data_IF_369800489530
#
_entry.id   IF_369800489530
#
_cell.length_a   1.000
_cell.length_b   1.000
_cell.length_c   1.000
_cell.angle_alpha   90.00
_cell.angle_beta   90.00
_cell.angle_gamma   90.00
#
_symmetry.space_group_name_H-M   'P 1'
#
loop_
_entity.id
_entity.type
_entity.pdbx_description
1 polymer ?
#
# COMPACT_ATOMS: atom_id res chain seq x y z
N UNK A 1 1.15 39.37 10.00
CA UNK A 1 1.28 38.55 9.46
C UNK A 1 0.29 37.29 9.89
N UNK A 2 -0.42 36.61 8.44
CA UNK A 2 -1.19 35.83 8.93
C UNK A 2 -1.21 34.12 9.01
N UNK A 3 -1.56 33.75 10.71
CA UNK A 3 -1.69 32.28 10.67
C UNK A 3 -2.50 31.82 9.62
N UNK A 4 -2.10 30.97 8.70
CA UNK A 4 -2.56 30.00 7.94
C UNK A 4 -3.62 28.67 8.86
N UNK A 5 -5.10 28.96 9.03
CA UNK A 5 -5.89 28.26 9.46
C UNK A 5 -5.74 27.09 8.42
N UNK A 6 -5.07 25.87 9.15
CA UNK A 6 -5.51 24.70 8.41
C UNK A 6 -6.51 23.83 8.31
N UNK A 7 -7.32 24.46 7.23
CA UNK A 7 -8.91 23.83 6.76
C UNK A 7 -8.81 22.28 7.19
N UNK A 8 -9.30 21.88 8.26
CA UNK A 8 -10.07 20.64 8.60
C UNK A 8 -11.10 20.59 7.11
N UNK A 9 -10.71 19.75 6.50
CA UNK A 9 -11.70 18.82 5.45
C UNK A 9 -12.59 18.55 5.81
N UNK A 10 -14.05 18.90 5.74
CA UNK A 10 -15.23 18.74 6.38
C UNK A 10 -15.74 17.49 5.69
N UNK A 11 -15.68 16.09 6.42
CA UNK A 11 -15.58 15.04 6.44
C UNK A 11 -17.56 15.07 6.25
N UNK A 12 -18.16 15.29 5.10
CA UNK A 12 -19.33 15.01 4.53
C UNK A 12 -19.88 14.33 5.86
N UNK A 13 -20.35 13.75 6.57
CA UNK A 13 -20.83 12.47 6.93
C UNK A 13 -22.61 12.14 6.31
N UNK A 14 -22.47 11.19 5.17
CA UNK A 14 -23.11 10.79 4.40
C UNK A 14 -23.02 9.15 3.87
N UNK A 15 -23.41 7.86 4.43
CA UNK A 15 -23.87 6.76 4.45
C UNK A 15 -22.95 5.98 5.53
N UNK A 16 -23.45 5.13 6.13
CA UNK A 16 -22.68 4.75 7.14
C UNK A 16 -21.09 3.64 7.61
N UNK A 17 -20.17 4.89 7.73
CA UNK A 17 -18.88 4.17 7.26
C UNK A 17 -18.60 3.25 8.08
N UNK A 18 -19.67 2.91 9.09
CA UNK A 18 -19.90 1.86 10.46
C UNK A 18 -19.77 0.66 9.97
N UNK A 19 -20.64 0.08 9.02
CA UNK A 19 -20.86 -0.61 8.56
C UNK A 19 -20.00 -1.46 7.04
N UNK A 20 -19.43 -0.33 6.74
CA UNK A 20 -18.57 -0.22 5.54
C UNK A 20 -17.06 -0.68 6.05
N UNK A 21 -16.68 -0.73 7.54
CA UNK A 21 -15.85 -1.04 8.08
C UNK A 21 -15.90 -2.44 8.37
N UNK A 22 -17.16 -2.88 8.41
CA UNK A 22 -17.09 -4.70 8.83
C UNK A 22 -17.38 -5.20 6.89
N UNK A 23 -17.23 -4.58 6.09
CA UNK A 23 -17.55 -4.97 4.90
C UNK A 23 -15.82 -5.17 4.42
N UNK A 24 -15.50 -3.99 4.81
CA UNK A 24 -13.85 -3.81 4.63
C UNK A 24 -12.58 -5.13 4.66
N UNK A 25 -13.07 -5.58 6.29
CA UNK A 25 -12.16 -6.53 6.00
C UNK A 25 -13.18 -8.16 5.80
N UNK A 26 -14.66 -8.85 5.46
CA UNK A 26 -14.75 -9.47 4.60
C UNK A 26 -14.53 -9.64 2.83
N UNK A 27 -14.05 -8.07 2.56
CA UNK A 27 -13.19 -7.60 1.58
C UNK A 27 -11.76 -8.51 1.27
N UNK A 28 -11.27 -7.97 2.05
CA UNK A 28 -10.08 -8.41 2.02
C UNK A 28 -9.85 -10.05 2.03
N UNK A 29 -10.79 -10.60 3.14
CA UNK A 29 -10.68 -12.09 2.83
C UNK A 29 -11.32 -12.61 1.26
N UNK A 30 -12.24 -12.18 0.86
CA UNK A 30 -12.79 -12.49 -0.49
C UNK A 30 -13.89 -12.65 -0.15
N UNK A 31 -14.68 -12.69 0.73
CA UNK A 31 -15.93 -13.49 1.30
C UNK A 31 -17.00 -12.45 1.05
N UNK A 32 -16.49 -11.63 0.68
CA UNK A 32 -17.57 -10.55 0.22
C UNK A 32 -18.82 -10.86 -1.28
N UNK A 33 -20.03 -10.94 -0.89
CA UNK A 33 -20.99 -11.32 -2.05
C UNK A 33 -20.61 -9.65 -2.93
N UNK A 34 -21.23 -10.20 -4.15
CA UNK A 34 -20.80 -9.42 -5.54
C UNK A 34 -21.71 -7.72 -4.93
N UNK A 35 -22.83 -7.76 -4.94
CA UNK A 35 -24.15 -6.66 -4.35
C UNK A 35 -23.22 -5.91 -3.38
N UNK A 36 -22.86 -6.51 -2.21
CA UNK A 36 -21.79 -5.65 -0.87
C UNK A 36 -20.43 -4.97 -1.29
N UNK A 37 -20.15 -6.21 -2.61
CA UNK A 37 -18.53 -5.48 -2.77
C UNK A 37 -19.03 -4.03 -3.87
N UNK A 38 -19.73 -4.18 -4.71
CA UNK A 38 -20.09 -2.89 -5.48
C UNK A 38 -20.55 -2.00 -4.53
N UNK A 39 -21.36 -2.10 -3.37
CA UNK A 39 -21.53 -0.90 -2.60
C UNK A 39 -20.27 -0.13 -2.18
N UNK A 40 -19.07 -1.52 -1.48
CA UNK A 40 -18.02 -0.56 -0.41
C UNK A 40 -17.22 0.29 -1.90
N UNK A 41 -17.26 -0.83 -3.12
CA UNK A 41 -15.91 -0.22 -4.38
C UNK A 41 -17.05 1.73 -4.93
N UNK A 42 -17.89 1.85 -4.85
CA UNK A 42 -18.91 3.14 -5.22
C UNK A 42 -18.01 4.13 -3.50
N UNK A 43 -18.52 3.44 -2.29
CA UNK A 43 -18.47 4.10 -1.05
C UNK A 43 -16.61 4.79 -1.12
N UNK A 44 -15.88 3.92 -1.36
CA UNK A 44 -14.48 4.36 -1.42
C UNK A 44 -13.87 5.00 -2.91
N UNK A 45 -14.85 5.15 -3.39
CA UNK A 45 -14.51 6.42 -4.72
C UNK A 45 -14.46 7.80 -3.81
N UNK A 46 -15.59 7.96 -2.81
CA UNK A 46 -15.96 9.23 -3.00
C UNK A 46 -15.40 9.38 -0.75
N UNK A 47 -15.15 8.24 -0.14
CA UNK A 47 -14.80 8.34 1.63
C UNK A 47 -13.54 7.87 1.50
N UNK A 48 -12.94 9.15 1.51
CA UNK A 48 -11.16 9.10 2.32
C UNK A 48 -10.65 7.97 3.20
N UNK A 49 -11.97 8.06 4.40
CA UNK A 49 -11.41 7.11 5.06
C UNK A 49 -11.97 5.71 5.13
N UNK A 50 -12.20 5.49 4.38
CA UNK A 50 -12.73 4.45 4.20
C UNK A 50 -11.76 3.42 2.99
N UNK A 51 -11.36 4.58 1.99
CA UNK A 51 -10.64 3.72 0.62
C UNK A 51 -9.22 4.18 1.59
N UNK A 52 -8.53 4.62 2.73
CA UNK A 52 -7.60 4.59 3.47
C UNK A 52 -7.28 2.60 4.29
N UNK A 53 -8.44 2.64 5.17
CA UNK A 53 -8.44 1.29 5.56
C UNK A 53 -8.81 0.22 4.90
N UNK A 54 -9.10 0.50 3.67
CA UNK A 54 -9.18 -0.85 2.48
C UNK A 54 -7.96 -1.21 1.92
N UNK A 55 -7.34 0.27 1.59
CA UNK A 55 -5.77 0.13 1.14
C UNK A 55 -4.87 -0.24 2.45
N UNK A 56 -5.03 -0.34 3.45
CA UNK A 56 -4.25 -0.53 4.46
C UNK A 56 -4.37 -1.84 4.93
N UNK A 57 -5.69 -3.01 4.74
CA UNK A 57 -5.83 -4.02 5.24
C UNK A 57 -5.37 -5.32 3.95
N UNK A 58 -5.37 -4.26 2.82
CA UNK A 58 -4.95 -5.01 1.65
C UNK A 58 -3.79 -5.58 1.62
N UNK A 59 -2.54 -4.32 2.16
CA UNK A 59 -1.18 -4.35 2.23
C UNK A 59 -0.83 -5.29 3.10
N UNK A 60 -1.68 -5.57 4.66
CA UNK A 60 -1.53 -6.27 5.62
C UNK A 60 -1.40 -7.35 4.85
N UNK A 61 -3.05 -7.98 4.44
CA UNK A 61 -3.33 -9.31 4.17
C UNK A 61 -2.04 -9.87 3.04
N UNK A 62 -1.50 -8.73 2.60
CA UNK A 62 -0.47 -9.08 1.55
C UNK A 62 0.94 -9.59 1.83
N UNK A 63 1.14 -8.50 2.88
CA UNK A 63 2.69 -8.96 3.85
C UNK A 63 2.30 -10.47 4.42
N UNK A 64 1.29 -10.42 5.07
CA UNK A 64 0.80 -11.57 5.80
C UNK A 64 1.13 -13.23 5.15
N UNK A 65 0.54 -12.83 3.22
CA UNK A 65 1.02 -13.61 2.64
C UNK A 65 2.13 -13.74 1.49
N UNK A 66 2.94 -12.92 2.02
CA UNK A 66 4.26 -13.04 1.67
C UNK A 66 4.92 -14.36 2.12
N UNK A 67 5.07 -15.20 1.70
CA UNK A 67 5.53 -16.33 1.57
C UNK A 67 7.52 -15.52 1.98
N UNK A 68 8.08 -15.96 2.48
CA UNK A 68 9.24 -15.75 2.89
C UNK A 68 9.98 -16.54 1.73
N UNK A 69 10.60 -16.48 0.24
CA UNK A 69 11.11 -16.68 -0.52
C UNK A 69 12.38 -17.60 -0.08
N UNK A 70 12.75 -18.95 -1.30
CA UNK A 70 13.63 -19.40 -0.29
C UNK A 70 14.18 -18.84 -0.20
N UNK A 71 14.94 -19.09 1.25
CA UNK A 71 16.54 -18.48 1.56
C UNK A 71 17.78 -17.97 0.42
N UNK A 72 18.50 -17.35 0.06
CA UNK A 72 19.18 -16.88 -0.84
C UNK A 72 20.29 -17.06 -0.48
N UNK A 73 21.11 -18.21 -0.94
CA UNK A 73 22.13 -18.97 -0.83
C UNK A 73 23.52 -17.29 -0.76
N UNK A 74 24.31 -17.72 0.48
CA UNK A 74 24.93 -16.53 0.87
C UNK A 74 26.20 -16.41 -0.38
N UNK A 75 26.75 -16.96 -1.20
CA UNK A 75 27.04 -17.13 -2.46
C UNK A 75 26.70 -16.26 -3.31
N UNK A 76 25.32 -16.58 -4.11
CA UNK A 76 24.70 -15.74 -5.11
C UNK A 76 24.85 -14.30 -4.12
N UNK A 77 24.19 -13.45 -3.13
CA UNK A 77 24.12 -12.55 -1.99
C UNK A 77 25.60 -11.67 -2.49
N UNK A 78 26.77 -12.51 -2.09
CA UNK A 78 28.30 -12.05 -2.10
C UNK A 78 28.35 -11.60 -4.03
N UNK A 79 28.26 -12.63 -5.15
CA UNK A 79 28.30 -12.15 -5.67
C UNK A 79 27.48 -11.34 -6.92
N UNK A 80 25.86 -11.07 -6.18
CA UNK A 80 25.21 -9.91 -6.89
C UNK A 80 26.22 -8.45 -5.89
N UNK A 81 26.14 -8.82 -4.72
CA UNK A 81 26.68 -7.58 -4.06
C UNK A 81 28.43 -7.09 -4.96
N UNK A 82 29.48 -7.87 -5.28
CA UNK A 82 30.37 -7.64 -5.87
C UNK A 82 29.96 -6.84 -7.39
N UNK A 83 29.29 -7.23 -8.25
CA UNK A 83 28.47 -7.01 -9.23
C UNK A 83 27.87 -5.41 -9.12
N UNK A 84 27.09 -5.39 -8.07
CA UNK A 84 26.77 -3.79 -7.40
C UNK A 84 27.83 -2.76 -7.80
N UNK A 85 28.68 -3.30 -6.59
CA UNK A 85 30.16 -2.37 -6.59
C UNK A 85 30.73 -1.88 -8.17
N UNK A 86 30.61 -2.79 -8.63
CA UNK A 86 31.55 -2.81 -9.84
C UNK A 86 30.33 -1.92 -10.79
N UNK A 87 29.52 -2.05 -11.11
CA UNK A 87 28.60 -0.86 -11.80
C UNK A 87 28.48 0.20 -11.37
N UNK A 88 28.55 0.65 -9.90
CA UNK A 88 28.75 1.57 -9.04
C UNK A 88 30.29 2.59 -9.38
N UNK A 89 31.18 1.60 -9.75
CA UNK A 89 32.48 2.32 -9.62
C UNK A 89 32.39 2.99 -10.84
N UNK A 90 32.01 1.81 -12.15
CA UNK A 90 32.05 2.47 -13.12
C UNK A 90 31.03 3.72 -13.84
N UNK A 91 29.97 3.47 -12.92
CA UNK A 91 29.20 5.13 -13.31
C UNK A 91 30.07 6.03 -12.97
N UNK A 92 30.96 6.22 -11.86
CA UNK A 92 31.82 7.26 -11.31
C UNK A 92 32.65 6.98 -12.28
N UNK A 93 33.45 6.46 -12.57
CA UNK A 93 34.56 6.93 -14.03
C UNK A 93 33.90 7.74 -15.08
N UNK A 94 32.56 7.24 -15.63
CA UNK A 94 32.14 7.70 -16.43
C UNK A 94 31.83 9.36 -16.18
N UNK A 95 31.77 9.93 -15.17
CA UNK A 95 31.09 11.07 -14.69
C UNK A 95 32.47 12.62 -14.62
N UNK A 96 33.98 11.55 -14.95
CA UNK A 96 35.47 12.27 -14.54
C UNK A 96 35.69 12.17 -15.73
N UNK A 97 35.04 12.03 -17.03
CA UNK A 97 35.63 12.67 -18.37
C UNK A 97 34.36 13.18 -19.07
#
# INVERSE_FOLDING_TARGET
MGRRKRDKTKIEEGCDCTELETLAVQFVDGELEDEQRQRLLIHIQTCYRCARLVRSLKRTVHYCHLETGPEVPETAHRQLWQRLQEVLKSTKQKKSR
#
